data_IF_509017571731
#
_entry.id   IF_509017571731
#
_cell.length_a   1.000
_cell.length_b   1.000
_cell.length_c   1.000
_cell.angle_alpha   90.00
_cell.angle_beta   90.00
_cell.angle_gamma   90.00
#
_symmetry.space_group_name_H-M   'P 1'
#
loop_
_entity.id
_entity.type
_entity.pdbx_description
1 polymer ?
2 polymer ?
#
# COMPACT_ATOMS: atom_id res chain seq x y z
N UNK A 9 13.31 -12.65 -18.29
CA UNK A 9 12.30 -12.13 -19.19
C UNK A 9 12.15 -10.60 -19.13
N UNK A 10 11.23 -10.12 -19.98
CA UNK A 10 10.77 -8.72 -20.11
C UNK A 10 11.71 -7.93 -21.03
N UNK A 11 12.59 -7.10 -20.45
CA UNK A 11 13.43 -6.14 -21.19
C UNK A 11 14.28 -5.40 -20.16
N UNK A 12 14.37 -6.01 -18.97
CA UNK A 12 14.99 -5.43 -17.78
C UNK A 12 16.41 -4.96 -18.04
N UNK A 13 16.69 -3.72 -17.64
CA UNK A 13 18.01 -3.13 -17.79
C UNK A 13 18.84 -3.15 -16.53
N UNK A 14 19.96 -2.41 -16.55
CA UNK A 14 20.74 -2.25 -15.33
C UNK A 14 19.94 -1.46 -14.33
N UNK A 15 20.35 -1.53 -13.07
CA UNK A 15 19.56 -0.80 -12.10
C UNK A 15 18.19 -1.38 -11.83
N UNK A 16 17.88 -2.53 -12.41
CA UNK A 16 16.77 -3.30 -11.89
C UNK A 16 17.16 -4.02 -10.62
N UNK A 17 18.45 -4.33 -10.47
CA UNK A 17 18.98 -4.88 -9.23
C UNK A 17 18.76 -3.92 -8.06
N UNK A 18 19.06 -2.62 -8.24
CA UNK A 18 18.80 -1.68 -7.16
C UNK A 18 17.31 -1.62 -6.84
N UNK A 19 16.46 -1.47 -7.87
CA UNK A 19 15.02 -1.41 -7.64
C UNK A 19 14.44 -2.72 -7.13
N UNK A 20 15.12 -3.85 -7.34
CA UNK A 20 14.61 -5.07 -6.72
C UNK A 20 15.03 -5.16 -5.26
N UNK A 21 16.26 -4.75 -4.94
CA UNK A 21 16.62 -4.54 -3.54
C UNK A 21 15.53 -3.71 -2.86
N UNK A 22 15.23 -2.56 -3.40
CA UNK A 22 14.23 -1.75 -2.78
C UNK A 22 12.87 -2.30 -2.78
N UNK A 23 12.48 -2.97 -3.81
CA UNK A 23 11.18 -3.50 -3.82
C UNK A 23 11.06 -4.47 -2.71
N UNK A 24 12.01 -5.36 -2.58
CA UNK A 24 11.95 -6.37 -1.55
C UNK A 24 12.08 -5.81 -0.17
N UNK A 25 12.72 -4.70 -0.06
CA UNK A 25 12.82 -4.07 1.19
C UNK A 25 11.43 -3.83 1.62
N UNK A 26 10.57 -3.30 0.77
CA UNK A 26 9.17 -3.09 1.12
C UNK A 26 8.40 -4.40 1.28
N UNK A 27 8.73 -5.43 0.52
CA UNK A 27 8.06 -6.70 0.77
C UNK A 27 8.28 -7.13 2.20
N UNK A 28 9.52 -6.99 2.68
CA UNK A 28 9.87 -7.35 4.06
C UNK A 28 9.11 -6.50 5.06
N UNK A 29 9.14 -5.17 4.88
CA UNK A 29 8.37 -4.33 5.76
C UNK A 29 6.92 -4.83 5.83
N UNK A 30 6.40 -5.33 4.70
CA UNK A 30 5.03 -5.85 4.67
C UNK A 30 4.86 -7.11 5.49
N UNK A 31 5.80 -8.00 5.43
CA UNK A 31 5.72 -9.19 6.21
C UNK A 31 5.79 -8.80 7.63
N UNK A 32 6.67 -7.88 7.97
CA UNK A 32 6.78 -7.44 9.34
C UNK A 32 5.49 -6.94 9.88
N UNK A 33 4.89 -5.98 9.22
CA UNK A 33 3.64 -5.43 9.67
C UNK A 33 2.60 -6.47 9.73
N UNK A 34 2.57 -7.32 8.78
CA UNK A 34 1.61 -8.41 8.82
C UNK A 34 1.73 -9.18 10.12
N UNK A 35 2.95 -9.61 10.45
CA UNK A 35 3.22 -10.47 11.60
C UNK A 35 2.79 -9.83 12.89
N UNK A 36 2.81 -8.49 12.94
CA UNK A 36 2.28 -7.82 14.12
C UNK A 36 0.87 -8.28 14.44
N UNK A 37 0.09 -8.68 13.42
CA UNK A 37 -1.27 -9.17 13.68
C UNK A 37 -1.31 -10.64 14.04
N UNK A 38 -0.17 -11.24 14.39
CA UNK A 38 -0.15 -12.62 14.87
C UNK A 38 -0.86 -13.46 13.82
N UNK A 39 -0.58 -13.11 12.56
CA UNK A 39 -1.22 -13.66 11.38
C UNK A 39 -0.23 -14.35 10.44
N UNK A 40 1.07 -14.11 10.57
CA UNK A 40 2.04 -14.82 9.77
C UNK A 40 2.29 -16.17 10.43
N UNK A 41 2.03 -17.25 9.68
CA UNK A 41 2.21 -18.60 10.21
C UNK A 41 3.70 -18.91 10.36
N UNK A 42 3.99 -20.04 11.00
CA UNK A 42 5.36 -20.35 11.39
C UNK A 42 6.32 -20.50 10.21
N UNK A 43 6.02 -21.30 9.16
CA UNK A 43 6.92 -21.34 7.99
C UNK A 43 7.12 -19.97 7.39
N UNK A 44 6.08 -19.15 7.45
CA UNK A 44 6.17 -17.81 6.89
C UNK A 44 7.03 -16.90 7.73
N UNK A 45 6.96 -17.03 9.06
CA UNK A 45 7.86 -16.28 9.93
C UNK A 45 9.32 -16.60 9.61
N UNK A 46 9.64 -17.89 9.40
CA UNK A 46 11.02 -18.14 9.03
C UNK A 46 11.29 -17.58 7.63
N UNK A 47 10.30 -17.60 6.74
CA UNK A 47 10.46 -16.95 5.44
C UNK A 47 10.81 -15.48 5.59
N UNK A 48 10.17 -14.81 6.56
CA UNK A 48 10.47 -13.42 6.83
C UNK A 48 11.94 -13.27 7.25
N UNK A 49 12.42 -14.12 8.17
CA UNK A 49 13.77 -13.84 8.67
C UNK A 49 14.83 -14.17 7.64
N UNK A 50 14.65 -15.27 6.89
CA UNK A 50 15.55 -15.59 5.78
C UNK A 50 15.60 -14.44 4.77
N UNK A 51 14.42 -13.89 4.44
CA UNK A 51 14.36 -12.71 3.59
C UNK A 51 15.22 -11.58 4.15
N UNK A 52 15.09 -11.29 5.46
CA UNK A 52 15.83 -10.18 6.05
C UNK A 52 17.34 -10.37 5.91
N UNK A 53 17.84 -11.53 6.35
CA UNK A 53 19.30 -11.74 6.31
C UNK A 53 19.82 -11.69 4.87
N UNK A 54 19.23 -12.46 3.94
CA UNK A 54 19.77 -12.46 2.59
C UNK A 54 19.63 -11.09 1.94
N UNK A 55 18.66 -10.31 2.39
CA UNK A 55 18.53 -8.94 1.92
C UNK A 55 19.67 -8.08 2.42
N UNK A 56 20.04 -8.21 3.70
CA UNK A 56 21.13 -7.41 4.25
C UNK A 56 22.46 -7.69 3.55
N UNK A 57 22.72 -8.97 3.21
CA UNK A 57 23.96 -9.22 2.46
C UNK A 57 23.89 -8.65 1.04
N UNK A 58 22.73 -8.80 0.36
CA UNK A 58 22.60 -8.20 -0.97
C UNK A 58 22.81 -6.69 -0.91
N UNK A 59 22.40 -6.06 0.19
CA UNK A 59 22.51 -4.61 0.34
C UNK A 59 23.95 -4.18 0.61
N UNK A 60 24.72 -4.96 1.37
CA UNK A 60 26.09 -4.51 1.61
C UNK A 60 26.94 -4.72 0.35
N UNK A 61 26.82 -5.90 -0.29
CA UNK A 61 27.53 -6.08 -1.55
C UNK A 61 27.13 -4.99 -2.55
N UNK A 62 25.85 -4.62 -2.55
CA UNK A 62 25.40 -3.62 -3.52
C UNK A 62 25.95 -2.23 -3.18
N UNK A 63 25.76 -1.78 -1.95
CA UNK A 63 26.17 -0.44 -1.57
C UNK A 63 27.67 -0.21 -1.80
N UNK A 64 28.50 -1.24 -1.58
CA UNK A 64 29.92 -1.03 -1.80
C UNK A 64 30.24 -0.67 -3.25
N UNK A 65 29.55 -1.26 -4.22
CA UNK A 65 29.75 -0.91 -5.63
C UNK A 65 28.80 0.19 -6.11
N UNK A 66 28.65 1.22 -5.32
CA UNK A 66 27.80 2.36 -5.63
C UNK A 66 28.39 3.59 -4.98
N UNK A 67 27.97 4.79 -5.36
CA UNK A 67 28.50 5.98 -4.70
C UNK A 67 28.07 6.01 -3.24
N UNK A 68 28.96 6.48 -2.37
CA UNK A 68 28.55 6.62 -0.98
C UNK A 68 27.41 7.61 -0.83
N UNK A 69 27.25 8.52 -1.80
CA UNK A 69 26.13 9.44 -1.78
C UNK A 69 24.81 8.76 -2.14
N UNK A 70 24.84 7.49 -2.53
CA UNK A 70 23.64 6.71 -2.84
C UNK A 70 23.76 5.32 -2.23
N UNK A 71 24.25 5.26 -0.99
CA UNK A 71 24.48 4.03 -0.25
C UNK A 71 23.51 4.02 0.93
N UNK A 72 22.53 3.13 0.88
CA UNK A 72 21.43 3.20 1.82
C UNK A 72 21.28 1.94 2.64
N UNK A 73 20.97 2.14 3.91
CA UNK A 73 20.77 1.04 4.83
C UNK A 73 19.49 0.31 4.45
N UNK A 74 19.33 -0.87 5.03
CA UNK A 74 18.09 -1.59 4.80
C UNK A 74 16.90 -0.71 5.18
N UNK A 75 16.98 -0.05 6.33
CA UNK A 75 15.85 0.69 6.86
C UNK A 75 15.44 1.90 6.01
N UNK A 76 16.36 2.46 5.21
CA UNK A 76 15.95 3.50 4.28
C UNK A 76 15.51 2.91 2.96
N UNK A 77 15.98 1.73 2.67
CA UNK A 77 15.56 1.06 1.48
C UNK A 77 14.12 0.66 1.65
N UNK A 78 13.66 0.41 2.86
CA UNK A 78 12.29 0.03 3.09
C UNK A 78 11.32 1.11 3.02
N UNK A 79 11.73 2.35 2.90
CA UNK A 79 10.82 3.43 2.77
C UNK A 79 10.58 3.57 1.33
N UNK A 80 11.58 3.32 0.49
CA UNK A 80 11.36 3.38 -0.94
C UNK A 80 10.49 2.22 -1.39
N UNK A 81 10.80 1.02 -0.91
CA UNK A 81 9.95 -0.14 -1.09
C UNK A 81 8.51 0.14 -0.79
N UNK A 82 8.14 0.62 0.40
CA UNK A 82 6.72 0.88 0.62
C UNK A 82 6.20 1.90 -0.41
N UNK A 83 7.01 2.88 -0.81
CA UNK A 83 6.50 3.86 -1.76
C UNK A 83 6.17 3.22 -3.12
N UNK A 84 7.09 2.43 -3.67
CA UNK A 84 6.77 1.76 -4.94
C UNK A 84 5.65 0.72 -4.79
N UNK A 85 5.47 0.16 -3.61
CA UNK A 85 4.33 -0.74 -3.40
C UNK A 85 3.02 0.02 -3.45
N UNK A 86 2.94 1.17 -2.77
CA UNK A 86 1.69 1.91 -2.80
C UNK A 86 1.38 2.42 -4.20
N UNK A 87 2.41 2.69 -5.02
CA UNK A 87 2.11 3.10 -6.40
C UNK A 87 1.68 1.91 -7.25
N UNK A 88 2.19 0.70 -6.99
CA UNK A 88 1.74 -0.47 -7.74
C UNK A 88 0.32 -0.86 -7.35
N UNK A 89 0.04 -0.85 -6.06
CA UNK A 89 -1.24 -1.29 -5.55
C UNK A 89 -2.37 -0.34 -5.92
N UNK A 90 -2.12 0.96 -5.88
CA UNK A 90 -3.18 1.87 -6.29
C UNK A 90 -3.07 2.24 -7.77
N UNK A 91 -2.09 1.65 -8.49
CA UNK A 91 -1.71 1.93 -9.87
C UNK A 91 -1.70 3.43 -10.17
N UNK A 92 -1.42 4.22 -9.13
CA UNK A 92 -1.31 5.66 -9.18
C UNK A 92 0.11 6.02 -8.80
N UNK A 93 0.82 6.78 -9.63
CA UNK A 93 2.04 7.44 -9.14
C UNK A 93 1.72 8.49 -8.09
N UNK A 94 0.45 8.93 -8.04
CA UNK A 94 -0.07 9.87 -7.06
C UNK A 94 -0.30 9.23 -5.70
N UNK A 95 0.15 7.99 -5.48
CA UNK A 95 0.03 7.32 -4.20
C UNK A 95 1.38 7.10 -3.50
N UNK A 96 2.49 7.50 -4.14
CA UNK A 96 3.81 7.35 -3.52
C UNK A 96 3.93 8.03 -2.16
N UNK A 97 3.41 9.25 -2.02
CA UNK A 97 3.29 9.90 -0.71
C UNK A 97 2.29 11.06 -0.76
N UNK A 98 1.48 11.10 -1.84
CA UNK A 98 0.38 12.05 -1.97
C UNK A 98 -1.01 11.40 -1.97
N UNK A 99 -1.10 10.11 -2.28
CA UNK A 99 -2.38 9.41 -2.30
C UNK A 99 -2.61 8.59 -1.05
N UNK A 100 -3.85 8.65 -0.55
CA UNK A 100 -4.16 8.07 0.74
C UNK A 100 -5.51 7.36 0.72
N UNK B 9 9.98 -16.83 17.20
CA UNK B 9 8.60 -17.07 16.81
C UNK B 9 7.66 -16.00 17.39
N UNK B 10 6.49 -15.85 16.77
CA UNK B 10 5.35 -15.13 17.33
C UNK B 10 4.19 -16.12 17.42
N UNK B 11 3.41 -16.05 18.50
CA UNK B 11 2.29 -16.98 18.63
C UNK B 11 1.14 -16.51 17.76
N UNK B 12 0.69 -17.40 16.88
CA UNK B 12 -0.39 -17.20 15.93
C UNK B 12 -1.46 -18.24 16.23
N UNK B 13 -2.72 -17.89 15.96
CA UNK B 13 -3.79 -18.81 16.18
C UNK B 13 -4.15 -19.57 14.91
N UNK B 14 -5.28 -20.27 14.93
CA UNK B 14 -5.74 -20.90 13.69
C UNK B 14 -6.08 -19.82 12.69
N UNK B 15 -6.14 -20.22 11.42
CA UNK B 15 -6.36 -19.24 10.38
C UNK B 15 -5.19 -18.33 10.07
N UNK B 16 -4.05 -18.51 10.74
CA UNK B 16 -2.85 -17.84 10.27
C UNK B 16 -2.27 -18.49 9.03
N UNK B 17 -2.42 -19.81 8.87
CA UNK B 17 -1.99 -20.47 7.62
C UNK B 17 -2.76 -19.93 6.44
N UNK B 18 -4.09 -19.80 6.59
CA UNK B 18 -4.92 -19.24 5.53
C UNK B 18 -4.60 -17.79 5.23
N UNK B 19 -4.58 -16.92 6.26
CA UNK B 19 -4.28 -15.52 6.02
C UNK B 19 -2.86 -15.34 5.53
N UNK B 20 -1.96 -16.29 5.80
CA UNK B 20 -0.66 -16.23 5.16
C UNK B 20 -0.74 -16.65 3.70
N UNK B 21 -1.56 -17.65 3.37
CA UNK B 21 -1.87 -17.90 1.98
C UNK B 21 -2.22 -16.59 1.28
N UNK B 22 -3.26 -15.92 1.78
CA UNK B 22 -3.74 -14.73 1.09
C UNK B 22 -2.69 -13.63 1.05
N UNK B 23 -2.01 -13.39 2.17
CA UNK B 23 -0.99 -12.34 2.20
C UNK B 23 0.08 -12.59 1.15
N UNK B 24 0.59 -13.82 1.08
CA UNK B 24 1.61 -14.09 0.07
C UNK B 24 1.05 -14.11 -1.34
N UNK B 25 -0.26 -14.36 -1.51
CA UNK B 25 -0.89 -14.19 -2.82
C UNK B 25 -0.78 -12.75 -3.27
N UNK B 26 -1.16 -11.82 -2.40
CA UNK B 26 -0.98 -10.42 -2.74
C UNK B 26 0.48 -10.06 -2.94
N UNK B 27 1.38 -10.71 -2.21
CA UNK B 27 2.80 -10.47 -2.45
C UNK B 27 3.14 -10.82 -3.89
N UNK B 28 2.61 -11.94 -4.36
CA UNK B 28 2.84 -12.35 -5.74
C UNK B 28 2.27 -11.34 -6.73
N UNK B 29 1.06 -10.93 -6.51
CA UNK B 29 0.52 -9.98 -7.40
C UNK B 29 1.30 -8.70 -7.44
N UNK B 30 2.04 -8.41 -6.41
CA UNK B 30 2.82 -7.21 -6.36
C UNK B 30 3.99 -7.37 -7.21
N UNK B 31 4.57 -8.54 -7.22
CA UNK B 31 5.72 -8.77 -8.00
C UNK B 31 5.34 -8.63 -9.41
N UNK B 32 4.38 -9.41 -9.79
CA UNK B 32 3.91 -9.47 -11.17
C UNK B 32 3.75 -8.04 -11.66
N UNK B 33 2.94 -7.23 -10.95
CA UNK B 33 2.77 -5.84 -11.35
C UNK B 33 4.11 -5.14 -11.44
N UNK B 34 5.05 -5.51 -10.58
CA UNK B 34 6.37 -4.89 -10.62
C UNK B 34 7.10 -5.22 -11.92
N UNK B 35 7.20 -6.50 -12.25
CA UNK B 35 7.98 -6.92 -13.42
C UNK B 35 7.40 -6.36 -14.71
N UNK B 36 6.09 -6.05 -14.75
CA UNK B 36 5.58 -5.33 -15.92
C UNK B 36 6.35 -4.05 -16.21
N UNK B 37 6.94 -3.42 -15.17
CA UNK B 37 7.78 -2.23 -15.37
C UNK B 37 9.20 -2.55 -15.70
N UNK B 38 9.45 -3.80 -16.10
CA UNK B 38 10.77 -4.19 -16.55
C UNK B 38 11.79 -3.90 -15.45
N UNK B 39 11.35 -4.12 -14.21
CA UNK B 39 12.09 -3.74 -13.02
C UNK B 39 12.51 -4.91 -12.18
N UNK B 40 11.94 -6.06 -12.40
CA UNK B 40 12.30 -7.21 -11.61
C UNK B 40 13.59 -7.78 -12.17
N UNK B 41 14.63 -7.86 -11.32
CA UNK B 41 15.87 -8.46 -11.78
C UNK B 41 15.69 -9.98 -11.91
N UNK B 42 16.67 -10.62 -12.54
CA UNK B 42 16.54 -12.02 -12.95
C UNK B 42 16.36 -12.96 -11.77
N UNK B 43 17.19 -12.92 -10.72
CA UNK B 43 16.92 -13.74 -9.53
C UNK B 43 15.54 -13.48 -8.94
N UNK B 44 15.08 -12.23 -9.02
CA UNK B 44 13.77 -11.91 -8.46
C UNK B 44 12.62 -12.43 -9.30
N UNK B 45 12.75 -12.38 -10.62
CA UNK B 45 11.76 -13.00 -11.50
C UNK B 45 11.60 -14.47 -11.17
N UNK B 46 12.74 -15.15 -10.99
CA UNK B 46 12.65 -16.56 -10.62
C UNK B 46 12.07 -16.71 -9.22
N UNK B 47 12.34 -15.74 -8.34
CA UNK B 47 11.67 -15.73 -7.05
C UNK B 47 10.16 -15.64 -7.22
N UNK B 48 9.70 -14.86 -8.21
CA UNK B 48 8.28 -14.76 -8.53
C UNK B 48 7.73 -16.11 -8.90
N UNK B 49 8.45 -16.83 -9.75
CA UNK B 49 7.91 -18.08 -10.25
C UNK B 49 7.90 -19.16 -9.17
N UNK B 50 8.99 -19.29 -8.39
CA UNK B 50 8.97 -20.24 -7.28
C UNK B 50 7.83 -19.93 -6.32
N UNK B 51 7.67 -18.65 -5.98
CA UNK B 51 6.55 -18.25 -5.14
C UNK B 51 5.20 -18.72 -5.70
N UNK B 52 4.97 -18.50 -7.00
CA UNK B 52 3.67 -18.87 -7.58
C UNK B 52 3.41 -20.37 -7.46
N UNK B 53 4.39 -21.20 -7.89
CA UNK B 53 4.20 -22.65 -7.80
C UNK B 53 3.95 -23.08 -6.36
N UNK B 54 4.81 -22.63 -5.43
CA UNK B 54 4.71 -23.12 -4.07
C UNK B 54 3.38 -22.69 -3.46
N UNK B 55 2.88 -21.55 -3.92
CA UNK B 55 1.59 -21.03 -3.48
C UNK B 55 0.43 -21.85 -4.01
N UNK B 56 0.46 -22.23 -5.28
CA UNK B 56 -0.68 -23.01 -5.76
C UNK B 56 -0.76 -24.38 -5.08
N UNK B 57 0.39 -25.03 -4.81
CA UNK B 57 0.31 -26.31 -4.12
C UNK B 57 -0.21 -26.11 -2.70
N UNK B 58 0.21 -25.03 -2.04
CA UNK B 58 -0.35 -24.68 -0.73
C UNK B 58 -1.86 -24.43 -0.83
N UNK B 59 -2.34 -23.86 -1.94
CA UNK B 59 -3.74 -23.51 -2.07
C UNK B 59 -4.62 -24.73 -2.29
N UNK B 60 -4.16 -25.70 -3.07
CA UNK B 60 -5.01 -26.88 -3.25
C UNK B 60 -4.98 -27.76 -2.01
N UNK B 61 -3.80 -28.01 -1.45
CA UNK B 61 -3.79 -28.81 -0.22
C UNK B 61 -4.60 -28.14 0.88
N UNK B 62 -4.53 -26.81 0.98
CA UNK B 62 -5.29 -26.11 2.02
C UNK B 62 -6.79 -26.16 1.72
N UNK B 63 -7.18 -25.82 0.49
CA UNK B 63 -8.59 -25.76 0.11
C UNK B 63 -9.30 -27.10 0.31
N UNK B 64 -8.59 -28.23 0.10
CA UNK B 64 -9.23 -29.52 0.38
C UNK B 64 -9.75 -29.61 1.81
N UNK B 65 -9.02 -29.05 2.77
CA UNK B 65 -9.50 -29.04 4.15
C UNK B 65 -10.26 -27.77 4.49
N UNK B 66 -11.19 -27.30 3.66
CA UNK B 66 -12.00 -26.13 3.97
C UNK B 66 -13.39 -26.33 3.36
N UNK B 67 -14.41 -25.61 3.85
CA UNK B 67 -15.74 -25.79 3.28
C UNK B 67 -15.79 -25.29 1.85
N UNK B 68 -16.60 -25.98 1.04
CA UNK B 68 -16.81 -25.52 -0.32
C UNK B 68 -17.38 -24.12 -0.32
N UNK B 69 -18.01 -23.74 0.79
CA UNK B 69 -18.53 -22.42 1.00
C UNK B 69 -17.41 -21.39 1.24
N UNK B 70 -16.17 -21.82 1.47
CA UNK B 70 -15.03 -20.90 1.65
C UNK B 70 -13.79 -21.40 0.92
N UNK B 71 -13.97 -21.90 -0.29
CA UNK B 71 -12.89 -22.50 -1.05
C UNK B 71 -12.57 -21.58 -2.22
N UNK B 72 -11.40 -20.97 -2.18
CA UNK B 72 -11.05 -19.90 -3.10
C UNK B 72 -9.81 -20.28 -3.90
N UNK B 73 -9.83 -19.91 -5.19
CA UNK B 73 -8.73 -20.12 -6.11
C UNK B 73 -7.61 -19.12 -5.85
N UNK B 74 -6.45 -19.38 -6.45
CA UNK B 74 -5.34 -18.42 -6.32
C UNK B 74 -5.74 -17.01 -6.73
N UNK B 75 -6.37 -16.85 -7.90
CA UNK B 75 -6.61 -15.48 -8.36
C UNK B 75 -7.60 -14.73 -7.48
N UNK B 76 -8.49 -15.43 -6.78
CA UNK B 76 -9.34 -14.67 -5.87
C UNK B 76 -8.70 -14.49 -4.50
N UNK B 77 -7.76 -15.35 -4.12
CA UNK B 77 -6.96 -15.10 -2.95
C UNK B 77 -6.07 -13.86 -3.14
N UNK B 78 -5.48 -13.68 -4.32
CA UNK B 78 -4.65 -12.51 -4.60
C UNK B 78 -5.38 -11.20 -4.43
N UNK B 79 -6.70 -11.22 -4.56
CA UNK B 79 -7.42 -9.97 -4.42
C UNK B 79 -7.56 -9.62 -2.94
N UNK B 80 -7.71 -10.63 -2.07
CA UNK B 80 -7.69 -10.35 -0.64
C UNK B 80 -6.28 -9.97 -0.21
N UNK B 81 -5.28 -10.64 -0.75
CA UNK B 81 -3.91 -10.22 -0.64
C UNK B 81 -3.76 -8.75 -0.90
N UNK B 82 -4.23 -8.20 -2.02
CA UNK B 82 -4.09 -6.75 -2.17
C UNK B 82 -4.85 -6.03 -1.06
N UNK B 83 -6.08 -6.45 -0.74
CA UNK B 83 -6.82 -5.69 0.28
C UNK B 83 -6.08 -5.66 1.63
N UNK B 84 -5.47 -6.77 2.04
CA UNK B 84 -4.67 -6.70 3.26
C UNK B 84 -3.36 -5.96 3.04
N UNK B 85 -2.82 -5.91 1.83
CA UNK B 85 -1.62 -5.11 1.66
C UNK B 85 -1.90 -3.63 1.79
N UNK B 86 -3.00 -3.15 1.22
CA UNK B 86 -3.22 -1.72 1.37
C UNK B 86 -3.47 -1.32 2.82
N UNK B 87 -4.08 -2.18 3.64
CA UNK B 87 -4.25 -1.77 5.02
C UNK B 87 -2.89 -1.81 5.74
N UNK B 88 -2.00 -2.73 5.34
CA UNK B 88 -0.70 -2.78 5.98
C UNK B 88 0.16 -1.57 5.62
N UNK B 89 0.15 -1.16 4.35
CA UNK B 89 1.00 -0.05 3.92
C UNK B 89 0.54 1.28 4.49
N UNK B 90 -0.75 1.52 4.52
CA UNK B 90 -1.27 2.74 5.07
C UNK B 90 -1.67 2.61 6.53
N UNK B 91 -1.40 1.46 7.15
CA UNK B 91 -1.79 1.17 8.52
C UNK B 91 -3.19 1.65 8.87
N UNK B 92 -4.07 1.69 7.87
CA UNK B 92 -5.45 2.09 7.99
C UNK B 92 -6.33 0.92 7.58
N UNK B 93 -7.31 0.53 8.39
CA UNK B 93 -8.37 -0.36 7.87
C UNK B 93 -9.26 0.31 6.82
N UNK B 94 -9.29 1.63 6.77
CA UNK B 94 -10.02 2.48 5.85
C UNK B 94 -9.41 2.52 4.40
N UNK B 95 -8.41 1.66 4.13
CA UNK B 95 -7.88 1.52 2.78
C UNK B 95 -8.27 0.19 2.18
N UNK B 96 -8.86 -0.70 2.96
CA UNK B 96 -9.38 -1.94 2.40
C UNK B 96 -10.46 -1.68 1.35
N UNK B 97 -11.27 -0.64 1.58
CA UNK B 97 -12.43 -0.33 0.76
C UNK B 97 -12.22 1.05 0.14
N UNK B 98 -12.48 1.14 -1.18
CA UNK B 98 -12.48 2.35 -2.00
C UNK B 98 -11.89 3.62 -1.37
N UNK B 99 -10.69 3.51 -0.81
CA UNK B 99 -10.01 4.64 -0.18
C UNK B 99 -8.66 4.96 -0.78
N UNK C 3 -25.92 -6.26 24.13
CA UNK C 3 -25.53 -6.73 22.81
C UNK C 3 -24.15 -7.37 22.79
N UNK C 4 -23.51 -7.43 21.61
CA UNK C 4 -22.20 -8.05 21.47
C UNK C 4 -21.58 -7.76 20.09
N UNK C 5 -20.32 -7.35 20.06
CA UNK C 5 -19.68 -6.77 18.88
C UNK C 5 -18.43 -7.56 18.51
N UNK C 6 -18.24 -7.81 17.22
CA UNK C 6 -17.11 -8.62 16.76
C UNK C 6 -15.97 -7.76 16.22
N UNK C 7 -14.74 -8.05 16.69
CA UNK C 7 -13.51 -7.38 16.32
C UNK C 7 -12.63 -8.36 15.54
N UNK C 8 -12.49 -8.14 14.25
CA UNK C 8 -11.75 -9.06 13.39
C UNK C 8 -10.36 -8.53 13.13
N UNK C 9 -9.41 -9.45 12.92
CA UNK C 9 -8.01 -9.12 12.63
C UNK C 9 -7.51 -9.95 11.46
N UNK C 10 -6.41 -9.47 10.87
CA UNK C 10 -5.98 -9.98 9.56
C UNK C 10 -5.56 -11.44 9.59
N UNK C 11 -5.33 -12.02 10.75
CA UNK C 11 -5.04 -13.44 10.80
C UNK C 11 -6.24 -14.25 11.20
N UNK C 12 -7.44 -13.75 10.91
CA UNK C 12 -8.66 -14.48 11.16
C UNK C 12 -9.10 -14.54 12.60
N UNK C 13 -8.35 -13.94 13.53
CA UNK C 13 -8.85 -13.78 14.89
C UNK C 13 -10.16 -13.02 14.87
N UNK C 14 -11.07 -13.38 15.75
CA UNK C 14 -12.22 -12.53 15.99
C UNK C 14 -12.53 -12.53 17.49
N UNK C 15 -12.49 -11.35 18.07
CA UNK C 15 -12.70 -11.10 19.50
C UNK C 15 -14.12 -10.62 19.67
N UNK C 16 -14.84 -11.19 20.61
CA UNK C 16 -16.25 -10.83 20.79
C UNK C 16 -16.35 -10.00 22.06
N UNK C 17 -16.39 -8.69 21.87
CA UNK C 17 -16.44 -7.74 22.97
C UNK C 17 -17.91 -7.33 23.20
N UNK C 18 -18.47 -7.58 24.39
CA UNK C 18 -19.85 -7.14 24.66
C UNK C 18 -19.93 -5.75 25.29
N UNK C 19 -20.44 -4.77 24.58
CA UNK C 19 -20.70 -3.46 25.16
C UNK C 19 -22.20 -3.24 25.22
N UNK C 20 -22.66 -2.65 26.32
CA UNK C 20 -24.08 -2.46 26.58
C UNK C 20 -24.45 -0.98 26.50
N UNK C 21 -24.07 -0.19 27.50
CA UNK C 21 -24.54 1.17 27.70
C UNK C 21 -23.82 2.18 26.80
N UNK C 22 -23.51 3.32 27.36
CA UNK C 22 -22.54 4.23 26.77
C UNK C 22 -21.18 3.67 27.08
N UNK C 23 -20.62 2.95 26.13
CA UNK C 23 -19.25 2.49 26.24
C UNK C 23 -18.45 3.21 25.18
N UNK C 24 -17.18 3.49 25.49
CA UNK C 24 -16.30 4.33 24.68
C UNK C 24 -15.23 3.49 23.99
N UNK C 25 -14.77 3.98 22.84
CA UNK C 25 -13.79 3.23 22.08
C UNK C 25 -12.52 3.01 22.88
N UNK C 26 -12.23 3.93 23.81
CA UNK C 26 -11.13 3.71 24.74
C UNK C 26 -11.36 2.44 25.52
N UNK C 27 -12.59 2.26 26.01
CA UNK C 27 -12.93 1.06 26.77
C UNK C 27 -12.82 -0.16 25.88
N UNK C 28 -13.36 -0.09 24.66
CA UNK C 28 -13.19 -1.16 23.68
C UNK C 28 -11.73 -1.56 23.54
N UNK C 29 -10.87 -0.60 23.17
CA UNK C 29 -9.45 -0.90 23.03
C UNK C 29 -8.89 -1.54 24.27
N UNK C 30 -9.40 -1.17 25.46
CA UNK C 30 -8.88 -1.74 26.70
C UNK C 30 -9.29 -3.20 26.85
N UNK C 31 -10.59 -3.48 26.67
CA UNK C 31 -11.06 -4.87 26.64
C UNK C 31 -10.26 -5.72 25.67
N UNK C 32 -10.11 -5.25 24.44
CA UNK C 32 -9.42 -6.13 23.51
C UNK C 32 -7.97 -6.22 23.94
N UNK C 33 -7.40 -5.15 24.51
CA UNK C 33 -6.01 -5.19 24.97
C UNK C 33 -5.79 -6.27 26.01
N UNK C 34 -6.64 -6.32 27.03
CA UNK C 34 -6.53 -7.42 27.96
C UNK C 34 -6.62 -8.75 27.23
N UNK C 35 -7.62 -8.93 26.37
CA UNK C 35 -7.79 -10.26 25.80
C UNK C 35 -6.72 -10.65 24.77
N UNK C 36 -5.89 -9.75 24.26
CA UNK C 36 -4.90 -10.12 23.24
C UNK C 36 -3.48 -9.70 23.56
N UNK C 37 -3.22 -9.03 24.69
CA UNK C 37 -1.85 -8.68 25.10
C UNK C 37 -1.19 -7.77 24.07
N UNK C 38 -1.88 -6.71 23.74
CA UNK C 38 -1.44 -5.69 22.79
C UNK C 38 -2.01 -4.38 23.30
N UNK C 39 -1.19 -3.40 23.62
CA UNK C 39 -1.68 -2.25 24.40
C UNK C 39 -2.51 -1.31 23.56
N UNK C 40 -3.47 -0.68 24.22
CA UNK C 40 -4.53 0.04 23.51
C UNK C 40 -4.01 1.06 22.51
N UNK C 41 -2.82 1.60 22.74
CA UNK C 41 -2.33 2.65 21.86
C UNK C 41 -1.78 2.06 20.56
N UNK C 42 -1.24 0.85 20.64
CA UNK C 42 -0.82 0.08 19.49
C UNK C 42 -2.00 -0.51 18.70
N UNK C 43 -3.20 0.03 18.83
CA UNK C 43 -4.37 -0.54 18.18
C UNK C 43 -5.10 0.53 17.39
N UNK C 44 -5.23 0.30 16.08
CA UNK C 44 -6.03 1.14 15.21
C UNK C 44 -7.29 0.36 14.85
N UNK C 45 -8.44 0.95 15.09
CA UNK C 45 -9.71 0.30 14.83
C UNK C 45 -10.49 1.11 13.80
N UNK C 46 -11.24 0.42 12.95
CA UNK C 46 -12.09 1.11 12.00
C UNK C 46 -13.34 0.29 11.76
N UNK C 47 -14.42 0.99 11.41
CA UNK C 47 -15.66 0.32 11.06
C UNK C 47 -15.39 -0.62 9.91
N UNK C 48 -16.10 -1.75 9.91
CA UNK C 48 -15.76 -2.84 8.99
C UNK C 48 -15.71 -2.35 7.55
N UNK C 49 -16.81 -1.75 7.10
CA UNK C 49 -16.92 -1.26 5.74
C UNK C 49 -17.23 0.23 5.65
N UNK C 50 -17.83 0.83 6.68
CA UNK C 50 -18.07 2.27 6.73
C UNK C 50 -16.78 3.08 6.62
N UNK C 51 -15.61 2.44 6.74
CA UNK C 51 -14.28 2.99 6.52
C UNK C 51 -13.96 4.25 7.32
N UNK C 52 -14.94 4.86 7.97
CA UNK C 52 -14.68 6.02 8.81
C UNK C 52 -14.03 5.58 10.13
N UNK C 53 -12.80 6.05 10.39
CA UNK C 53 -12.11 5.70 11.62
C UNK C 53 -12.83 6.35 12.81
N UNK C 54 -13.14 5.55 13.81
CA UNK C 54 -14.10 5.95 14.83
C UNK C 54 -13.55 7.06 15.69
N UNK C 55 -14.47 7.82 16.30
CA UNK C 55 -14.11 8.95 17.14
C UNK C 55 -14.04 8.54 18.60
N UNK C 56 -13.13 9.21 19.32
CA UNK C 56 -12.59 8.67 20.57
C UNK C 56 -13.58 8.87 21.72
N UNK C 57 -13.76 10.12 22.16
CA UNK C 57 -14.54 10.42 23.37
C UNK C 57 -16.00 10.02 23.30
N UNK C 58 -16.50 9.57 22.15
CA UNK C 58 -17.93 9.38 21.87
C UNK C 58 -18.31 7.92 22.07
N UNK C 59 -19.50 7.61 22.59
CA UNK C 59 -19.91 6.20 22.69
C UNK C 59 -19.99 5.57 21.33
N UNK C 60 -19.65 4.28 21.28
CA UNK C 60 -19.71 3.55 20.04
C UNK C 60 -21.13 3.44 19.52
N UNK C 61 -22.12 3.48 20.43
CA UNK C 61 -23.51 3.35 20.04
C UNK C 61 -24.03 4.56 19.29
N UNK C 62 -23.28 5.68 19.30
CA UNK C 62 -23.60 6.77 18.39
C UNK C 62 -23.10 6.46 16.98
N UNK C 63 -21.87 5.94 16.86
CA UNK C 63 -21.29 5.63 15.56
C UNK C 63 -21.94 4.44 14.87
N UNK C 64 -23.24 4.24 15.12
CA UNK C 64 -23.97 3.20 14.43
C UNK C 64 -23.49 1.82 14.74
N UNK C 65 -22.90 1.61 15.92
CA UNK C 65 -22.43 0.31 16.33
C UNK C 65 -23.48 -0.37 17.18
N UNK C 66 -23.69 -1.66 16.93
CA UNK C 66 -24.84 -2.37 17.44
C UNK C 66 -24.51 -3.85 17.57
N UNK C 67 -25.36 -4.57 18.30
CA UNK C 67 -25.22 -6.00 18.45
C UNK C 67 -25.27 -6.67 17.09
N UNK C 68 -24.15 -7.27 16.68
CA UNK C 68 -24.00 -7.86 15.37
C UNK C 68 -22.98 -7.15 14.50
N UNK C 69 -22.73 -5.86 14.73
CA UNK C 69 -21.77 -5.13 13.92
C UNK C 69 -20.41 -5.81 13.98
N UNK C 70 -19.51 -5.32 13.12
CA UNK C 70 -18.15 -5.82 13.07
C UNK C 70 -17.19 -4.65 12.95
N UNK C 71 -16.07 -4.75 13.66
CA UNK C 71 -14.99 -3.75 13.66
C UNK C 71 -13.70 -4.44 13.29
N UNK C 72 -12.88 -3.80 12.47
CA UNK C 72 -11.56 -4.34 12.14
C UNK C 72 -10.47 -3.66 12.96
N UNK C 73 -9.58 -4.48 13.52
CA UNK C 73 -8.48 -4.03 14.33
C UNK C 73 -7.17 -4.32 13.62
N UNK C 74 -6.36 -3.29 13.48
CA UNK C 74 -5.02 -3.45 12.93
C UNK C 74 -4.07 -2.91 13.99
N UNK C 75 -3.01 -3.63 14.21
CA UNK C 75 -2.11 -3.33 15.24
C UNK C 75 -0.90 -2.71 14.69
N UNK C 76 -0.57 -1.59 15.22
CA UNK C 76 0.56 -0.83 14.81
C UNK C 76 1.58 -0.90 15.85
N UNK C 77 2.80 -1.20 15.54
CA UNK C 77 3.75 -1.31 16.60
C UNK C 77 4.64 -0.15 16.82
N UNK C 78 4.77 0.18 18.06
CA UNK C 78 5.63 1.24 18.45
C UNK C 78 6.22 0.96 19.78
N UNK C 79 7.26 1.69 20.08
CA UNK C 79 7.93 1.54 21.34
C UNK C 79 7.96 2.82 22.09
N UNK C 80 8.22 2.71 23.36
CA UNK C 80 8.30 3.84 24.20
C UNK C 80 9.71 4.23 24.45
N UNK C 81 9.98 5.49 24.28
CA UNK C 81 11.29 6.00 24.54
C UNK C 81 11.25 7.23 25.42
N UNK C 82 12.41 7.78 25.68
CA UNK C 82 12.58 9.00 26.44
C UNK C 82 13.42 9.95 25.60
N UNK C 83 13.03 11.23 25.56
CA UNK C 83 14.00 12.23 25.11
C UNK C 83 14.22 13.13 26.31
N UNK C 84 15.46 13.58 26.48
CA UNK C 84 15.73 14.45 27.60
C UNK C 84 16.15 15.83 27.10
N UNK C 85 15.76 16.85 27.85
CA UNK C 85 15.88 18.25 27.51
C UNK C 85 17.18 18.84 28.07
N UNK C 86 17.38 20.15 27.82
CA UNK C 86 18.62 20.81 28.27
C UNK C 86 18.75 20.78 29.80
N UNK C 87 17.64 20.93 30.51
CA UNK C 87 17.70 20.86 31.97
C UNK C 87 17.95 19.43 32.46
N UNK C 88 17.76 18.43 31.60
CA UNK C 88 18.09 17.05 31.92
C UNK C 88 16.91 16.14 32.22
N UNK C 89 15.68 16.60 32.12
CA UNK C 89 14.54 15.76 32.49
C UNK C 89 14.09 14.94 31.30
N UNK C 90 14.24 13.63 31.41
CA UNK C 90 13.62 12.75 30.44
C UNK C 90 12.10 12.91 30.48
N UNK C 91 11.51 12.91 29.29
CA UNK C 91 10.09 12.88 29.11
C UNK C 91 9.78 11.73 28.15
N UNK C 92 8.75 10.92 28.45
CA UNK C 92 8.46 9.78 27.60
C UNK C 92 7.80 10.22 26.30
N UNK C 93 7.81 9.28 25.39
CA UNK C 93 7.17 9.38 24.11
C UNK C 93 6.86 8.01 23.54
N UNK C 94 5.78 7.89 22.76
CA UNK C 94 5.40 6.64 22.11
C UNK C 94 5.70 6.98 20.68
N UNK C 95 6.55 6.19 20.05
CA UNK C 95 6.99 6.49 18.74
C UNK C 95 6.94 5.28 17.84
N UNK C 96 6.80 5.52 16.55
CA UNK C 96 6.73 4.47 15.58
C UNK C 96 8.01 4.43 14.88
N UNK C 97 8.51 3.26 14.64
CA UNK C 97 9.80 3.17 14.05
C UNK C 97 9.89 3.66 12.65
N UNK C 98 8.81 3.65 11.89
CA UNK C 98 8.86 4.15 10.54
C UNK C 98 8.65 5.63 10.43
N UNK C 99 7.95 6.19 11.35
CA UNK C 99 7.83 7.60 11.37
C UNK C 99 9.16 8.25 11.25
N UNK C 100 9.15 9.51 10.94
CA UNK C 100 10.35 10.29 10.73
C UNK C 100 10.84 10.92 11.92
N UNK C 101 12.02 11.44 11.87
CA UNK C 101 12.48 12.05 13.09
C UNK C 101 11.72 13.31 13.22
N UNK C 102 11.51 13.97 12.10
CA UNK C 102 10.87 15.27 12.14
C UNK C 102 9.64 15.16 12.97
N UNK C 103 8.99 14.06 12.86
CA UNK C 103 7.81 13.90 13.60
C UNK C 103 8.08 13.64 15.04
N UNK C 104 9.28 13.24 15.43
CA UNK C 104 9.44 13.11 16.82
C UNK C 104 9.80 14.45 17.22
N UNK C 105 10.57 15.06 16.36
CA UNK C 105 10.98 16.41 16.69
C UNK C 105 9.77 17.30 16.91
N UNK C 106 8.76 17.16 16.04
CA UNK C 106 7.54 17.96 16.20
C UNK C 106 6.77 17.56 17.46
N UNK C 107 6.91 16.32 17.89
CA UNK C 107 6.29 15.86 19.13
C UNK C 107 6.97 16.49 20.34
N UNK C 108 8.30 16.62 20.30
CA UNK C 108 8.99 17.20 21.44
C UNK C 108 8.80 18.71 21.50
N UNK C 109 8.56 19.35 20.36
CA UNK C 109 8.16 20.76 20.37
C UNK C 109 6.99 21.01 21.31
N UNK C 110 5.80 20.62 20.89
CA UNK C 110 4.61 20.92 21.69
C UNK C 110 4.60 20.18 23.02
N UNK C 111 5.28 19.04 23.13
CA UNK C 111 5.41 18.45 24.46
C UNK C 111 6.15 19.39 25.41
N UNK C 112 7.20 20.05 24.92
CA UNK C 112 7.97 20.93 25.79
C UNK C 112 7.99 22.38 25.29
N UNK C 113 6.93 22.77 24.56
CA UNK C 113 6.71 24.12 24.07
C UNK C 113 7.97 24.82 23.57
N UNK C 114 8.47 24.41 22.41
CA UNK C 114 9.60 25.07 21.76
C UNK C 114 9.36 25.04 20.26
N UNK C 115 10.18 25.79 19.55
CA UNK C 115 10.21 25.71 18.10
C UNK C 115 11.14 24.59 17.67
N UNK C 116 10.91 24.07 16.46
CA UNK C 116 11.72 22.97 15.95
C UNK C 116 12.88 23.44 15.10
N UNK C 117 13.10 24.76 15.02
CA UNK C 117 14.23 25.30 14.27
C UNK C 117 15.49 25.39 15.11
N UNK C 118 15.43 24.99 16.38
CA UNK C 118 16.42 25.38 17.36
C UNK C 118 17.43 24.28 17.69
N UNK C 119 17.03 23.00 17.63
CA UNK C 119 17.85 21.92 18.15
C UNK C 119 18.18 20.84 17.13
N UNK C 120 19.37 20.25 17.33
CA UNK C 120 19.73 18.92 16.87
C UNK C 120 18.76 17.94 17.51
N UNK C 121 18.85 16.68 17.12
CA UNK C 121 18.23 15.61 17.88
C UNK C 121 19.14 14.42 17.64
N UNK C 122 19.71 13.86 18.71
CA UNK C 122 20.84 12.94 18.59
C UNK C 122 20.63 11.67 19.40
N UNK C 123 21.16 10.56 18.88
CA UNK C 123 21.08 9.26 19.53
C UNK C 123 22.46 8.61 19.44
N UNK C 124 22.96 8.07 20.56
CA UNK C 124 24.36 7.65 20.65
C UNK C 124 25.29 8.75 20.15
N UNK C 125 24.97 9.99 20.54
CA UNK C 125 25.75 11.13 20.16
C UNK C 125 25.96 11.27 18.68
N UNK C 126 25.19 10.51 17.85
CA UNK C 126 24.99 10.52 16.42
C UNK C 126 23.86 11.48 16.04
N UNK C 127 24.11 12.50 15.21
CA UNK C 127 23.01 13.38 14.77
C UNK C 127 21.99 12.64 13.94
N UNK C 128 20.73 13.03 14.11
CA UNK C 128 19.58 12.41 13.43
C UNK C 128 18.96 13.34 12.41
N UNK C 129 19.03 12.93 11.14
CA UNK C 129 18.62 13.74 10.00
C UNK C 129 17.11 13.70 9.81
N UNK C 130 16.51 14.89 9.66
CA UNK C 130 15.06 15.02 9.74
C UNK C 130 14.33 14.13 8.73
N UNK C 131 14.96 13.83 7.60
CA UNK C 131 14.28 13.07 6.57
C UNK C 131 14.30 11.56 6.80
N UNK C 132 15.29 11.04 7.55
CA UNK C 132 15.43 9.61 7.81
C UNK C 132 14.40 9.12 8.85
N UNK C 133 14.09 7.83 8.85
CA UNK C 133 13.19 7.26 9.86
C UNK C 133 13.94 6.85 11.11
N UNK C 134 13.19 6.61 12.19
CA UNK C 134 13.84 6.35 13.46
C UNK C 134 14.52 4.97 13.48
N UNK C 135 13.95 3.98 12.79
CA UNK C 135 14.58 2.65 12.70
C UNK C 135 16.03 2.72 12.26
N UNK C 136 16.35 3.71 11.40
CA UNK C 136 17.71 3.95 10.93
C UNK C 136 18.73 3.93 12.05
N UNK C 137 18.34 4.45 13.20
CA UNK C 137 19.18 4.66 14.36
C UNK C 137 19.02 3.57 15.40
N UNK C 138 18.13 2.62 15.18
CA UNK C 138 17.91 1.53 16.09
C UNK C 138 17.50 1.92 17.50
N UNK C 139 16.54 2.81 17.65
CA UNK C 139 15.97 3.01 18.96
C UNK C 139 15.41 1.68 19.48
N UNK C 140 15.48 1.48 20.81
CA UNK C 140 14.82 0.38 21.53
C UNK C 140 13.90 0.91 22.63
N UNK C 141 12.98 0.03 23.06
CA UNK C 141 12.19 0.22 24.28
C UNK C 141 13.01 0.91 25.35
N UNK C 142 12.51 2.05 25.82
CA UNK C 142 13.10 2.76 26.94
C UNK C 142 14.47 3.38 26.71
N UNK C 143 14.96 3.40 25.47
CA UNK C 143 16.20 4.08 25.15
C UNK C 143 15.99 5.59 25.14
N UNK C 144 17.09 6.33 25.06
CA UNK C 144 17.09 7.75 25.40
C UNK C 144 17.76 8.56 24.30
N UNK C 145 16.98 9.49 23.75
CA UNK C 145 17.35 10.41 22.69
C UNK C 145 17.65 11.76 23.32
N UNK C 146 18.59 12.49 22.72
CA UNK C 146 19.10 13.76 23.25
C UNK C 146 18.66 14.92 22.38
N UNK C 147 18.37 16.04 23.06
CA UNK C 147 18.01 17.31 22.44
C UNK C 147 19.18 18.29 22.59
N UNK C 148 19.68 18.80 21.45
CA UNK C 148 20.87 19.64 21.41
C UNK C 148 20.56 21.00 20.79
N UNK C 149 20.37 22.00 21.65
CA UNK C 149 19.95 23.34 21.26
C UNK C 149 20.81 23.97 20.16
N UNK D 3 14.00 21.67 -25.43
CA UNK D 3 14.20 21.16 -24.08
C UNK D 3 14.31 19.64 -24.02
N UNK D 4 14.36 19.09 -22.81
CA UNK D 4 14.57 17.66 -22.62
C UNK D 4 13.88 17.22 -21.34
N UNK D 5 12.91 16.30 -21.45
CA UNK D 5 12.16 15.79 -20.32
C UNK D 5 12.48 14.31 -20.09
N UNK D 6 12.67 13.92 -18.84
CA UNK D 6 13.01 12.54 -18.52
C UNK D 6 11.82 11.82 -17.90
N UNK D 7 11.42 10.72 -18.53
CA UNK D 7 10.39 9.85 -17.98
C UNK D 7 11.11 8.73 -17.25
N UNK D 8 10.90 8.63 -15.94
CA UNK D 8 11.55 7.62 -15.14
C UNK D 8 10.53 6.55 -14.77
N UNK D 9 10.91 5.29 -14.94
CA UNK D 9 10.06 4.19 -14.56
C UNK D 9 10.64 3.49 -13.35
N UNK D 10 9.76 2.77 -12.64
CA UNK D 10 10.09 2.13 -11.37
C UNK D 10 11.42 1.38 -11.38
N UNK D 11 11.76 0.74 -12.47
CA UNK D 11 13.02 -0.01 -12.52
C UNK D 11 14.25 0.78 -12.84
N UNK D 12 14.21 2.11 -12.70
CA UNK D 12 15.34 2.95 -12.96
C UNK D 12 15.51 3.40 -14.39
N UNK D 13 14.79 2.80 -15.34
CA UNK D 13 14.87 3.26 -16.72
C UNK D 13 14.52 4.73 -16.80
N UNK D 14 15.22 5.46 -17.64
CA UNK D 14 14.82 6.82 -17.97
C UNK D 14 14.80 6.99 -19.48
N UNK D 15 13.79 7.73 -19.93
CA UNK D 15 13.41 7.85 -21.32
C UNK D 15 13.33 9.35 -21.59
N UNK D 16 14.27 9.86 -22.36
CA UNK D 16 14.45 11.30 -22.49
C UNK D 16 13.69 11.77 -23.72
N UNK D 17 12.41 12.08 -23.52
CA UNK D 17 11.57 12.70 -24.53
C UNK D 17 11.99 14.16 -24.71
N UNK D 18 12.70 14.50 -25.80
CA UNK D 18 12.94 15.90 -26.08
C UNK D 18 11.64 16.47 -26.59
N UNK D 19 10.96 17.23 -25.75
CA UNK D 19 9.71 17.84 -26.13
C UNK D 19 9.72 19.26 -25.56
N UNK D 20 9.98 20.24 -26.43
CA UNK D 20 9.78 21.64 -26.07
C UNK D 20 8.31 21.96 -26.33
N UNK D 21 7.98 22.26 -27.58
CA UNK D 21 6.62 22.28 -28.10
C UNK D 21 5.58 22.93 -27.19
N UNK D 22 4.34 22.56 -27.44
CA UNK D 22 3.24 22.68 -26.52
C UNK D 22 2.44 21.41 -26.57
N UNK D 23 3.12 20.27 -26.73
CA UNK D 23 2.41 19.02 -26.92
C UNK D 23 1.59 18.70 -25.68
N UNK D 24 0.47 18.02 -25.90
CA UNK D 24 -0.39 17.57 -24.81
C UNK D 24 0.19 16.29 -24.21
N UNK D 25 -0.54 15.71 -23.26
CA UNK D 25 -0.05 14.45 -22.68
C UNK D 25 -0.36 13.26 -23.58
N UNK D 26 -1.41 13.33 -24.41
CA UNK D 26 -1.60 12.29 -25.41
C UNK D 26 -0.37 12.14 -26.28
N UNK D 27 0.22 13.26 -26.70
CA UNK D 27 1.40 13.21 -27.54
C UNK D 27 2.60 12.64 -26.79
N UNK D 28 2.67 12.86 -25.48
CA UNK D 28 3.79 12.33 -24.69
C UNK D 28 3.65 10.82 -24.50
N UNK D 29 2.47 10.37 -24.04
CA UNK D 29 2.21 8.94 -23.94
C UNK D 29 2.43 8.24 -25.26
N UNK D 30 2.01 8.88 -26.37
CA UNK D 30 2.24 8.33 -27.71
C UNK D 30 3.72 8.18 -27.99
N UNK D 31 4.47 9.23 -27.74
CA UNK D 31 5.91 9.19 -27.92
C UNK D 31 6.49 8.00 -27.19
N UNK D 32 6.38 8.03 -25.86
CA UNK D 32 7.02 6.99 -25.07
C UNK D 32 6.50 5.62 -25.51
N UNK D 33 5.21 5.53 -25.81
CA UNK D 33 4.61 4.28 -26.28
C UNK D 33 5.33 3.75 -27.49
N UNK D 34 5.78 4.64 -28.38
CA UNK D 34 6.63 4.21 -29.47
C UNK D 34 7.99 3.78 -28.97
N UNK D 35 8.48 4.37 -27.88
CA UNK D 35 9.85 4.03 -27.50
C UNK D 35 9.96 2.70 -26.76
N UNK D 36 8.91 2.25 -26.04
CA UNK D 36 9.07 1.07 -25.21
C UNK D 36 7.96 0.05 -25.46
N UNK D 37 7.22 0.24 -26.55
CA UNK D 37 6.22 -0.69 -27.06
C UNK D 37 5.14 -0.96 -26.04
N UNK D 38 4.65 0.11 -25.42
CA UNK D 38 3.54 -0.03 -24.49
C UNK D 38 2.52 0.99 -24.94
N UNK D 39 1.28 0.59 -25.16
CA UNK D 39 0.29 1.51 -25.72
C UNK D 39 -0.11 2.60 -24.75
N UNK D 40 -0.30 3.79 -25.29
CA UNK D 40 -0.76 4.94 -24.53
C UNK D 40 -1.80 4.60 -23.47
N UNK D 41 -2.72 3.69 -23.78
CA UNK D 41 -3.79 3.44 -22.80
C UNK D 41 -3.26 2.70 -21.57
N UNK D 42 -2.14 2.00 -21.68
CA UNK D 42 -1.62 1.22 -20.56
C UNK D 42 -0.70 2.04 -19.65
N UNK D 43 -0.71 3.36 -19.79
CA UNK D 43 0.24 4.24 -19.15
C UNK D 43 -0.48 5.21 -18.22
N UNK D 44 -0.07 5.21 -16.96
CA UNK D 44 -0.40 6.27 -16.03
C UNK D 44 0.86 7.08 -15.80
N UNK D 45 0.68 8.39 -15.65
CA UNK D 45 1.78 9.34 -15.51
C UNK D 45 1.49 10.33 -14.38
N UNK D 46 2.57 10.82 -13.77
CA UNK D 46 2.51 11.87 -12.76
C UNK D 46 3.85 12.58 -12.68
N UNK D 47 3.82 13.77 -12.06
CA UNK D 47 5.04 14.47 -11.72
C UNK D 47 5.87 13.65 -10.74
N UNK D 48 7.18 13.88 -10.75
CA UNK D 48 8.05 13.10 -9.87
C UNK D 48 7.90 13.52 -8.42
N UNK D 49 7.90 14.84 -8.17
CA UNK D 49 7.72 15.38 -6.82
C UNK D 49 6.30 15.88 -6.55
N UNK D 50 5.64 16.50 -7.55
CA UNK D 50 4.27 16.97 -7.38
C UNK D 50 3.26 15.84 -7.25
N UNK D 51 3.71 14.59 -7.39
CA UNK D 51 2.94 13.35 -7.45
C UNK D 51 1.53 13.47 -8.04
N UNK D 52 1.17 14.62 -8.60
CA UNK D 52 -0.15 14.77 -9.21
C UNK D 52 -0.18 14.22 -10.64
N UNK D 53 -1.19 13.38 -10.92
CA UNK D 53 -1.36 12.77 -12.24
C UNK D 53 -1.78 13.83 -13.24
N UNK D 54 -1.11 13.87 -14.40
CA UNK D 54 -1.22 15.00 -15.30
C UNK D 54 -2.61 15.11 -15.91
N UNK D 55 -3.03 16.36 -16.15
CA UNK D 55 -4.31 16.66 -16.75
C UNK D 55 -4.20 16.58 -18.26
N UNK D 56 -5.20 15.97 -18.90
CA UNK D 56 -5.12 15.68 -20.32
C UNK D 56 -5.25 16.95 -21.17
N UNK D 57 -6.36 17.68 -21.02
CA UNK D 57 -6.65 18.77 -21.92
C UNK D 57 -5.56 19.83 -22.02
N UNK D 58 -4.65 19.87 -21.05
CA UNK D 58 -3.69 20.95 -20.90
C UNK D 58 -2.34 20.62 -21.51
N UNK D 59 -1.69 21.56 -22.20
CA UNK D 59 -0.30 21.36 -22.59
C UNK D 59 0.58 21.19 -21.38
N UNK D 60 1.66 20.43 -21.57
CA UNK D 60 2.56 20.12 -20.47
C UNK D 60 3.38 21.35 -20.05
N UNK D 61 3.48 22.34 -20.93
CA UNK D 61 4.18 23.56 -20.58
C UNK D 61 3.41 24.37 -19.54
N UNK D 62 2.08 24.19 -19.48
CA UNK D 62 1.28 24.86 -18.46
C UNK D 62 1.47 24.22 -17.10
N UNK D 63 1.56 22.89 -17.05
CA UNK D 63 1.70 22.19 -15.78
C UNK D 63 3.11 22.28 -15.22
N UNK D 64 3.79 23.41 -15.43
CA UNK D 64 5.10 23.62 -14.82
C UNK D 64 6.13 22.56 -15.12
N UNK D 65 6.10 22.01 -16.33
CA UNK D 65 7.15 21.12 -16.79
C UNK D 65 8.14 21.94 -17.62
N UNK D 66 9.43 21.75 -17.32
CA UNK D 66 10.49 22.61 -17.82
C UNK D 66 11.63 21.73 -18.28
N UNK D 67 12.53 22.32 -19.06
CA UNK D 67 13.79 21.70 -19.42
C UNK D 67 14.38 20.96 -18.24
N UNK D 68 14.44 19.64 -18.33
CA UNK D 68 15.01 18.82 -17.28
C UNK D 68 14.05 18.39 -16.20
N UNK D 69 12.74 18.56 -16.42
CA UNK D 69 11.74 18.12 -15.44
C UNK D 69 11.83 16.62 -15.23
N UNK D 70 10.91 16.04 -14.48
CA UNK D 70 10.88 14.58 -14.36
C UNK D 70 9.44 14.11 -14.21
N UNK D 71 9.14 13.00 -14.88
CA UNK D 71 7.81 12.41 -14.99
C UNK D 71 7.93 10.95 -14.57
N UNK D 72 6.96 10.46 -13.80
CA UNK D 72 6.93 9.05 -13.41
C UNK D 72 5.93 8.29 -14.26
N UNK D 73 6.38 7.15 -14.77
CA UNK D 73 5.57 6.34 -15.65
C UNK D 73 5.32 5.02 -14.95
N UNK D 74 4.04 4.67 -14.81
CA UNK D 74 3.62 3.35 -14.35
C UNK D 74 2.80 2.73 -15.46
N UNK D 75 3.11 1.47 -15.76
CA UNK D 75 2.44 0.66 -16.78
C UNK D 75 1.44 -0.25 -16.10
N UNK D 76 0.21 -0.22 -16.57
CA UNK D 76 -0.83 -1.07 -16.04
C UNK D 76 -1.53 -1.90 -17.08
N UNK D 77 -1.19 -3.16 -17.22
CA UNK D 77 -1.86 -4.02 -18.20
C UNK D 77 -3.39 -3.95 -18.02
N UNK D 78 -3.98 -2.87 -18.56
CA UNK D 78 -5.39 -2.60 -18.57
C UNK D 78 -5.92 -2.35 -19.97
N UNK D 79 -7.21 -2.01 -20.11
CA UNK D 79 -7.82 -1.76 -21.42
C UNK D 79 -8.81 -0.63 -21.50
N UNK D 80 -9.33 -0.45 -22.69
CA UNK D 80 -10.29 0.58 -22.97
C UNK D 80 -11.64 0.04 -23.33
N UNK D 81 -12.70 0.64 -22.83
CA UNK D 81 -14.01 0.10 -23.16
C UNK D 81 -15.04 1.23 -23.21
N UNK D 82 -16.22 0.90 -23.74
CA UNK D 82 -17.36 1.81 -23.72
C UNK D 82 -18.39 1.28 -22.73
N UNK D 83 -19.08 2.18 -22.04
CA UNK D 83 -20.32 1.79 -21.39
C UNK D 83 -21.36 2.79 -21.87
N UNK D 84 -22.57 2.30 -22.12
CA UNK D 84 -23.58 3.19 -22.64
C UNK D 84 -24.76 3.20 -21.68
N UNK D 85 -25.40 4.37 -21.56
CA UNK D 85 -26.36 4.68 -20.52
C UNK D 85 -27.80 4.44 -21.00
N UNK D 86 -28.78 4.88 -20.19
CA UNK D 86 -30.18 4.72 -20.56
C UNK D 86 -30.55 5.56 -21.77
N UNK D 87 -29.92 6.72 -21.95
CA UNK D 87 -30.22 7.56 -23.09
C UNK D 87 -29.57 7.07 -24.38
N UNK D 88 -28.74 6.02 -24.32
CA UNK D 88 -28.20 5.39 -25.51
C UNK D 88 -26.85 5.89 -25.96
N UNK D 89 -26.27 6.87 -25.28
CA UNK D 89 -24.99 7.41 -25.69
C UNK D 89 -23.87 6.63 -25.02
N UNK D 90 -22.90 6.19 -25.82
CA UNK D 90 -21.72 5.48 -25.32
C UNK D 90 -20.76 6.47 -24.66
N UNK D 91 -19.90 5.95 -23.78
CA UNK D 91 -18.87 6.82 -23.14
C UNK D 91 -17.63 5.96 -22.87
N UNK D 92 -16.45 6.42 -23.28
CA UNK D 92 -15.25 5.60 -23.11
C UNK D 92 -14.75 5.64 -21.67
N UNK D 93 -14.00 4.59 -21.32
CA UNK D 93 -13.60 4.32 -19.95
C UNK D 93 -12.40 3.40 -20.14
N UNK D 94 -11.29 3.73 -19.46
CA UNK D 94 -10.16 2.78 -19.35
C UNK D 94 -10.24 2.15 -17.96
N UNK D 95 -10.01 0.88 -17.87
CA UNK D 95 -10.16 0.18 -16.63
C UNK D 95 -9.15 -0.87 -16.45
N UNK D 96 -9.07 -1.36 -15.24
CA UNK D 96 -8.12 -2.38 -14.95
C UNK D 96 -8.80 -3.68 -14.88
N UNK D 97 -8.21 -4.67 -15.47
CA UNK D 97 -8.95 -5.92 -15.45
C UNK D 97 -9.26 -6.37 -14.03
N UNK D 98 -8.38 -6.06 -13.11
CA UNK D 98 -8.61 -6.40 -11.75
C UNK D 98 -9.33 -5.33 -10.98
N UNK D 99 -9.65 -4.23 -11.62
CA UNK D 99 -10.46 -3.22 -11.01
C UNK D 99 -11.79 -3.86 -10.94
N UNK D 100 -12.49 -3.63 -9.90
CA UNK D 100 -13.73 -4.39 -9.85
C UNK D 100 -14.91 -3.55 -10.35
N UNK D 101 -16.01 -4.23 -10.67
CA UNK D 101 -17.13 -3.53 -11.25
C UNK D 101 -17.62 -2.43 -10.30
N UNK D 102 -17.27 -2.52 -9.02
CA UNK D 102 -17.72 -1.54 -8.03
C UNK D 102 -17.19 -0.14 -8.37
N UNK D 103 -15.88 -0.05 -8.62
CA UNK D 103 -15.30 1.24 -8.99
C UNK D 103 -15.63 1.66 -10.42
N UNK D 104 -15.89 0.70 -11.33
CA UNK D 104 -16.36 1.09 -12.65
C UNK D 104 -17.75 1.73 -12.55
N UNK D 105 -18.59 1.14 -11.71
CA UNK D 105 -19.86 1.75 -11.34
C UNK D 105 -19.66 3.16 -10.79
N UNK D 106 -18.97 3.29 -9.65
CA UNK D 106 -18.73 4.60 -9.07
C UNK D 106 -18.08 5.55 -10.05
N UNK D 107 -17.39 5.01 -11.05
CA UNK D 107 -16.73 5.81 -12.06
C UNK D 107 -17.75 6.44 -13.00
N UNK D 108 -18.65 5.63 -13.55
CA UNK D 108 -19.68 6.18 -14.42
C UNK D 108 -20.68 7.04 -13.65
N UNK D 109 -20.68 6.93 -12.31
CA UNK D 109 -21.53 7.77 -11.46
C UNK D 109 -21.26 9.25 -11.70
N UNK D 110 -20.11 9.74 -11.24
CA UNK D 110 -19.80 11.15 -11.45
C UNK D 110 -19.44 11.43 -12.90
N UNK D 111 -18.93 10.43 -13.64
CA UNK D 111 -18.72 10.64 -15.07
C UNK D 111 -20.02 11.06 -15.75
N UNK D 112 -21.06 10.24 -15.58
CA UNK D 112 -22.39 10.56 -16.08
C UNK D 112 -22.93 11.71 -15.24
N UNK D 113 -23.73 11.37 -14.22
CA UNK D 113 -24.05 12.20 -13.07
C UNK D 113 -25.21 11.53 -12.33
N UNK D 114 -24.96 10.37 -11.73
CA UNK D 114 -25.96 9.65 -10.93
C UNK D 114 -25.24 8.98 -9.76
N UNK D 115 -26.04 8.46 -8.84
CA UNK D 115 -25.46 7.67 -7.76
C UNK D 115 -25.25 6.23 -8.23
N UNK D 116 -24.74 5.38 -7.33
CA UNK D 116 -24.33 4.01 -7.65
C UNK D 116 -25.35 2.95 -7.25
N UNK D 117 -26.35 3.33 -6.45
CA UNK D 117 -27.19 2.41 -5.69
C UNK D 117 -28.43 1.96 -6.46
N UNK D 118 -28.56 2.35 -7.71
CA UNK D 118 -29.79 2.13 -8.46
C UNK D 118 -29.68 1.02 -9.48
N UNK D 119 -28.57 0.95 -10.24
CA UNK D 119 -28.54 0.22 -11.50
C UNK D 119 -27.73 -1.07 -11.41
N UNK D 120 -28.13 -2.04 -12.24
CA UNK D 120 -27.24 -3.12 -12.63
C UNK D 120 -26.15 -2.54 -13.52
N UNK D 121 -25.29 -3.43 -13.99
CA UNK D 121 -24.31 -3.12 -15.03
C UNK D 121 -24.02 -4.45 -15.68
N UNK D 122 -24.08 -4.51 -17.00
CA UNK D 122 -24.18 -5.81 -17.65
C UNK D 122 -23.26 -5.91 -18.84
N UNK D 123 -22.75 -7.10 -19.09
CA UNK D 123 -21.91 -7.33 -20.25
C UNK D 123 -22.42 -8.57 -20.98
N UNK D 124 -22.86 -8.39 -22.24
CA UNK D 124 -23.46 -9.48 -23.00
C UNK D 124 -24.71 -9.98 -22.30
N UNK D 125 -25.55 -9.03 -21.89
CA UNK D 125 -26.75 -9.40 -21.19
C UNK D 125 -26.47 -10.29 -20.03
N UNK D 126 -25.36 -10.07 -19.37
CA UNK D 126 -24.96 -10.74 -18.15
C UNK D 126 -24.90 -9.73 -17.02
N UNK D 127 -25.76 -9.78 -16.00
CA UNK D 127 -25.61 -8.84 -14.87
C UNK D 127 -24.25 -9.02 -14.20
N UNK D 128 -23.60 -7.91 -13.85
CA UNK D 128 -22.26 -7.95 -13.26
C UNK D 128 -22.30 -7.74 -11.75
N UNK D 129 -21.52 -8.53 -11.01
CA UNK D 129 -21.69 -8.68 -9.57
C UNK D 129 -20.64 -7.85 -8.83
N UNK D 130 -21.10 -6.99 -7.90
CA UNK D 130 -20.36 -5.80 -7.48
C UNK D 130 -18.96 -6.11 -6.96
N UNK D 131 -18.81 -7.17 -6.14
CA UNK D 131 -17.51 -7.56 -5.62
C UNK D 131 -16.59 -8.11 -6.72
N UNK D 132 -17.16 -8.74 -7.74
CA UNK D 132 -16.35 -9.45 -8.72
C UNK D 132 -15.55 -8.47 -9.59
N UNK D 133 -14.35 -8.84 -10.01
CA UNK D 133 -13.56 -8.00 -10.92
C UNK D 133 -14.04 -8.17 -12.36
N UNK D 134 -13.36 -7.46 -13.27
CA UNK D 134 -13.79 -7.41 -14.66
C UNK D 134 -13.23 -8.54 -15.53
N UNK D 135 -12.03 -9.07 -15.23
CA UNK D 135 -11.56 -10.25 -15.96
C UNK D 135 -12.57 -11.38 -15.88
N UNK D 136 -13.30 -11.47 -14.76
CA UNK D 136 -14.38 -12.43 -14.62
C UNK D 136 -15.26 -12.48 -15.85
N UNK D 137 -15.62 -11.30 -16.37
CA UNK D 137 -16.61 -11.19 -17.43
C UNK D 137 -15.97 -11.03 -18.81
N UNK D 138 -14.72 -11.48 -18.96
CA UNK D 138 -14.04 -11.57 -20.23
C UNK D 138 -14.16 -10.39 -21.17
N UNK D 139 -13.94 -9.18 -20.68
CA UNK D 139 -13.95 -7.99 -21.51
C UNK D 139 -12.65 -7.87 -22.33
N UNK D 140 -12.80 -7.54 -23.62
CA UNK D 140 -11.67 -7.29 -24.50
C UNK D 140 -11.56 -5.81 -24.85
N UNK D 141 -10.54 -5.51 -25.64
CA UNK D 141 -10.36 -4.19 -26.21
C UNK D 141 -11.67 -3.66 -26.80
N UNK D 142 -12.01 -2.43 -26.43
CA UNK D 142 -13.04 -1.67 -27.13
C UNK D 142 -14.49 -2.11 -27.01
N UNK D 143 -14.76 -3.30 -26.47
CA UNK D 143 -16.10 -3.83 -26.26
C UNK D 143 -17.02 -2.89 -25.49
N UNK D 144 -18.24 -3.35 -25.15
CA UNK D 144 -19.29 -2.46 -24.65
C UNK D 144 -20.07 -3.08 -23.49
N UNK D 145 -20.18 -2.30 -22.39
CA UNK D 145 -20.93 -2.62 -21.16
C UNK D 145 -22.19 -1.75 -21.09
N UNK D 146 -23.23 -2.28 -20.43
CA UNK D 146 -24.58 -1.72 -20.46
C UNK D 146 -24.99 -1.21 -19.08
N UNK D 147 -25.57 -0.01 -19.04
CA UNK D 147 -26.18 0.58 -17.85
C UNK D 147 -27.65 0.11 -17.73
N UNK D 148 -27.94 -0.75 -16.73
CA UNK D 148 -29.30 -1.27 -16.50
C UNK D 148 -29.99 -0.50 -15.37
N UNK D 149 -30.81 0.48 -15.72
CA UNK D 149 -31.50 1.32 -14.73
C UNK D 149 -32.07 0.54 -13.51
#
# INVERSE_FOLDING_TARGET
>A
MADNMTTTQIEVGPGATNATINFEAGILECYERFSWQRALDYPGQDRLHRLKRKLESRIKTHNKSEPENKRMSLEERKAIGVKMMKVLLFMDPSAGIEGFEPY
>B
MADNMTTTQIEVGPGATNATINFEAGILECYERFSWQRALDYPGQDRLHRLKRKLESRIKTHNKSEPENKRMSLEERKAIGVKMMKVLLFMDPSAGIEGFEPY
>C
MGGDLTVKMLGGQEILVPLRDSMTVSELKQFIAQKINVPAFQQRLAHLDSREVLQEGVPLVLQGLRAGSTVLLVVQNSISILVRNDKGRSSPYEVQLKQTVAELKQQVCQKERVQADQFWLSFEGRPMDDEHPLEEYGLMKGCTVFMNLRLRGG
>D
MGGDLTVKMLGGQEILVPLRDSMTVSELKQFIAQKINVPAFQQRLAHLDSREVLQEGVPLVLQGLRAGSTVLLVVQNSISILVRNDKGRSSPYEVQLKQTVAELKQQVCQKERVQADQFWLSFEGRPMDDEHPLEEYGLMKGCTVFMNLRLRGG
#
